data_IF_452656960751
#
_entry.id   IF_452656960751
#
_cell.length_a   1.000
_cell.length_b   1.000
_cell.length_c   1.000
_cell.angle_alpha   90.00
_cell.angle_beta   90.00
_cell.angle_gamma   90.00
#
_symmetry.space_group_name_H-M   'P 1'
#
loop_
_entity.id
_entity.type
_entity.pdbx_description
1 polymer ?
#
# COMPACT_ATOMS: atom_id res chain seq x y z
N UNK A 1 -27.62 2.75 42.68
CA UNK A 1 -27.57 1.57 41.62
C UNK A 1 -27.03 1.75 40.38
N UNK A 2 -26.49 1.14 40.09
CA UNK A 2 -24.95 1.50 39.18
C UNK A 2 -25.77 1.17 37.95
N UNK A 3 -25.10 2.32 37.36
CA UNK A 3 -24.89 2.29 35.72
C UNK A 3 -23.56 3.12 35.12
N UNK A 4 -22.53 2.98 35.50
CA UNK A 4 -21.02 2.93 35.25
C UNK A 4 -19.91 2.66 34.20
N UNK A 5 -20.43 1.75 33.31
CA UNK A 5 -20.48 0.59 32.50
C UNK A 5 -20.10 1.16 31.05
N UNK A 6 -20.39 2.45 30.85
CA UNK A 6 -19.65 2.59 29.33
C UNK A 6 -18.73 3.98 29.30
N UNK A 7 -17.56 3.60 30.35
CA UNK A 7 -16.51 5.02 30.75
C UNK A 7 -15.31 3.89 29.36
N UNK A 8 -15.92 3.79 28.09
CA UNK A 8 -14.82 3.52 27.58
C UNK A 8 -13.57 4.76 27.05
N UNK A 9 -12.48 4.74 27.35
CA UNK A 9 -11.79 6.08 27.07
C UNK A 9 -11.40 6.35 25.63
N UNK A 10 -12.76 7.92 25.12
CA UNK A 10 -12.16 8.09 23.87
C UNK A 10 -10.93 8.66 23.27
N UNK A 11 -9.75 8.01 23.61
CA UNK A 11 -8.70 8.40 23.43
C UNK A 11 -8.15 7.50 21.91
N UNK A 12 -8.81 6.57 21.30
CA UNK A 12 -8.53 5.83 20.42
C UNK A 12 -9.46 6.13 19.26
N UNK A 13 -10.44 7.37 18.87
CA UNK A 13 -11.15 7.86 18.13
C UNK A 13 -10.17 8.09 16.61
N UNK A 14 -9.12 7.25 16.06
CA UNK A 14 -8.87 7.57 14.63
C UNK A 14 -9.65 8.19 13.95
N UNK A 15 -10.58 9.40 13.45
CA UNK A 15 -11.42 10.07 13.20
C UNK A 15 -11.19 9.64 11.45
N UNK A 16 -9.93 9.60 11.05
CA UNK A 16 -9.69 9.39 9.42
C UNK A 16 -9.98 7.54 9.08
N UNK A 17 -10.13 6.91 9.90
CA UNK A 17 -10.73 5.04 10.09
C UNK A 17 -11.94 5.46 9.55
N UNK A 18 -13.22 6.54 9.60
CA UNK A 18 -14.56 6.29 9.83
C UNK A 18 -14.81 6.98 8.37
N UNK A 19 -14.32 7.34 7.34
CA UNK A 19 -14.56 7.60 5.84
C UNK A 19 -15.01 6.57 5.23
N UNK A 20 -15.92 5.95 5.11
CA UNK A 20 -16.39 4.91 4.20
C UNK A 20 -15.63 4.85 2.72
N UNK A 21 -15.60 6.27 2.09
CA UNK A 21 -15.17 6.41 0.85
C UNK A 21 -13.61 6.50 0.64
N UNK A 22 -12.75 6.58 1.31
CA UNK A 22 -11.40 6.69 1.91
C UNK A 22 -11.00 5.44 1.65
N UNK A 23 -11.68 4.52 2.81
CA UNK A 23 -10.93 3.29 3.06
C UNK A 23 -10.92 2.25 1.26
N UNK A 24 -11.37 2.67 0.35
CA UNK A 24 -10.97 1.73 -0.88
C UNK A 24 -9.93 2.25 -0.97
N UNK A 25 -9.63 3.46 -1.86
CA UNK A 25 -8.53 3.79 -2.41
C UNK A 25 -7.00 3.35 -1.31
N UNK A 26 -7.38 3.12 0.14
CA UNK A 26 -6.60 2.88 1.65
C UNK A 26 -6.15 1.26 1.32
N UNK A 27 -6.91 0.64 0.82
CA UNK A 27 -6.80 -1.10 1.05
C UNK A 27 -6.65 -1.24 -0.26
N UNK A 28 -6.56 -0.56 -1.40
CA UNK A 28 -5.74 -0.47 -2.66
C UNK A 28 -4.14 -0.73 -2.20
N UNK A 29 -3.84 0.39 -1.80
CA UNK A 29 -2.60 0.81 -1.65
C UNK A 29 -1.87 -0.11 -0.32
N UNK A 30 -2.58 -0.55 0.52
CA UNK A 30 -2.54 -1.81 1.42
C UNK A 30 -2.23 -3.33 0.51
N UNK A 31 -2.79 -3.49 -0.19
CA UNK A 31 -2.66 -4.27 -1.34
C UNK A 31 -1.56 -4.33 -1.75
N UNK A 32 -1.29 -3.76 -2.80
CA UNK A 32 -0.15 -3.44 -3.08
C UNK A 32 1.02 -2.89 -2.96
N UNK A 33 1.26 -2.87 -1.46
CA UNK A 33 2.14 -2.77 -0.70
C UNK A 33 2.38 -4.32 -0.24
N UNK A 34 1.51 -5.25 0.25
CA UNK A 34 1.94 -6.53 0.60
C UNK A 34 1.97 -7.40 -0.15
N UNK A 35 1.76 -6.63 -1.44
CA UNK A 35 2.15 -7.93 -3.13
C UNK A 35 3.60 -7.73 -3.06
N UNK A 36 4.06 -6.06 -2.76
CA UNK A 36 5.48 -5.61 -3.66
C UNK A 36 6.00 -6.27 -2.47
N UNK A 37 5.90 -6.49 -1.36
CA UNK A 37 6.61 -6.94 0.29
C UNK A 37 7.27 -8.31 -0.17
N UNK A 38 5.82 -9.14 0.12
CA UNK A 38 6.16 -10.37 -1.04
C UNK A 38 6.63 -10.70 -2.28
N UNK A 39 6.65 -9.83 -3.07
CA UNK A 39 7.81 -9.62 -4.22
C UNK A 39 9.20 -9.41 -3.85
N UNK A 40 9.88 -8.84 -2.90
CA UNK A 40 10.54 -8.19 -2.89
C UNK A 40 11.60 -9.11 -1.64
N UNK A 41 10.54 -9.52 -0.53
CA UNK A 41 11.61 -10.35 0.55
C UNK A 41 11.51 -11.67 0.07
N UNK A 42 10.10 -12.07 0.53
CA UNK A 42 10.21 -13.79 1.05
C UNK A 42 8.52 -13.96 0.54
N UNK A 43 7.95 -14.81 0.20
CA UNK A 43 8.05 -15.75 -0.33
C UNK A 43 9.03 -16.06 -2.07
N UNK A 44 8.69 -14.83 -2.59
CA UNK A 44 8.59 -14.51 -4.27
C UNK A 44 9.90 -14.30 -4.88
N UNK A 45 10.78 -13.34 -4.53
CA UNK A 45 11.95 -13.22 -4.06
C UNK A 45 13.18 -14.09 -5.06
N UNK A 46 13.32 -14.72 -4.28
CA UNK A 46 14.07 -16.05 -4.59
C UNK A 46 14.23 -16.50 -6.13
N UNK A 47 12.28 -16.14 -6.65
CA UNK A 47 11.90 -16.82 -8.31
C UNK A 47 12.90 -15.82 -9.01
N UNK A 48 12.95 -14.71 -8.57
CA UNK A 48 13.60 -13.31 -9.60
C UNK A 48 15.14 -13.09 -9.15
N UNK A 49 15.75 -13.98 -7.96
CA UNK A 49 16.83 -13.88 -8.34
C UNK A 49 18.12 -14.45 -9.29
N UNK A 50 17.51 -14.40 -9.90
CA UNK A 50 18.67 -15.06 -11.67
C UNK A 50 19.39 -13.85 -11.92
N UNK A 51 20.40 -14.24 -12.20
CA UNK A 51 21.07 -12.86 -13.30
C UNK A 51 20.76 -12.92 -14.31
N UNK A 52 20.40 -14.04 -15.16
CA UNK A 52 19.96 -14.29 -16.39
C UNK A 52 18.67 -14.41 -16.41
N UNK A 53 17.43 -14.10 -17.35
CA UNK A 53 17.92 -13.23 -18.53
C UNK A 53 17.99 -11.63 -18.48
N UNK A 54 18.71 -11.13 -18.83
CA UNK A 54 19.21 -9.55 -19.20
C UNK A 54 17.96 -8.69 -19.99
N UNK A 55 17.18 -8.11 -19.27
CA UNK A 55 15.95 -7.44 -19.38
C UNK A 55 16.67 -5.75 -19.66
N UNK A 56 16.24 -4.98 -20.87
CA UNK A 56 16.96 -3.85 -21.20
C UNK A 56 18.44 -3.40 -20.65
N UNK A 57 19.27 -4.89 -20.58
CA UNK A 57 20.68 -4.61 -20.74
C UNK A 57 20.77 -5.11 -18.99
N UNK A 58 19.79 -4.86 -18.28
CA UNK A 58 19.90 -5.33 -16.59
C UNK A 58 20.34 -6.56 -16.38
N UNK A 59 20.14 -7.09 -14.92
CA UNK A 59 20.02 -8.63 -14.57
C UNK A 59 18.92 -8.83 -14.28
N UNK A 60 17.77 -9.81 -14.63
CA UNK A 60 16.72 -9.72 -13.83
C UNK A 60 16.16 -9.58 -13.11
N UNK A 61 16.82 -9.74 -11.82
CA UNK A 61 16.85 -9.38 -10.72
C UNK A 61 16.76 -7.58 -10.44
N UNK A 62 17.12 -6.68 -10.87
CA UNK A 62 17.77 -5.28 -10.70
C UNK A 62 16.69 -5.09 -12.01
N UNK A 63 15.65 -5.52 -12.49
CA UNK A 63 14.44 -5.52 -13.52
C UNK A 63 13.65 -5.77 -12.73
N UNK A 64 13.56 -6.42 -11.85
CA UNK A 64 12.41 -7.01 -11.19
C UNK A 64 12.20 -6.40 -9.61
N UNK A 65 13.65 -5.71 -8.86
CA UNK A 65 12.93 -4.62 -7.78
C UNK A 65 12.89 -3.25 -8.63
N UNK A 66 12.96 -2.23 -9.74
CA UNK A 66 12.84 -1.27 -9.98
C UNK A 66 11.66 -1.75 -10.69
N UNK A 67 10.79 -2.75 -11.43
CA UNK A 67 9.30 -2.70 -11.94
C UNK A 67 8.21 -2.92 -10.71
N UNK A 68 8.91 -3.41 -9.42
CA UNK A 68 8.06 -3.53 -8.27
C UNK A 68 7.94 -1.56 -7.56
N UNK A 69 9.24 -0.96 -7.88
CA UNK A 69 9.70 0.14 -7.35
C UNK A 69 8.66 1.15 -8.04
N UNK A 70 8.34 0.96 -9.36
CA UNK A 70 7.23 1.28 -10.58
C UNK A 70 5.61 1.30 -10.17
N UNK A 71 5.54 0.00 -9.92
CA UNK A 71 4.06 -0.28 -9.49
C UNK A 71 3.44 0.15 -8.25
N UNK A 72 4.78 0.52 -7.00
CA UNK A 72 4.60 1.07 -5.63
C UNK A 72 4.32 3.03 -5.99
N UNK A 73 5.38 3.32 -6.75
CA UNK A 73 5.12 4.71 -7.67
C UNK A 73 3.62 4.84 -7.49
N UNK A 74 3.31 4.40 -8.83
CA UNK A 74 2.12 3.87 -9.87
C UNK A 74 0.83 4.26 -8.42
N UNK A 75 0.74 3.22 -7.61
CA UNK A 75 -0.08 3.02 -6.26
C UNK A 75 -0.06 4.29 -6.13
N UNK A 76 1.16 4.91 -5.42
CA UNK A 76 1.16 6.78 -4.58
C UNK A 76 0.06 7.22 -5.68
N UNK A 77 0.80 7.38 -7.06
CA UNK A 77 0.12 8.80 -8.17
C UNK A 77 -1.51 8.48 -7.87
N UNK A 78 -1.98 7.18 -8.13
CA UNK A 78 -3.44 6.71 -8.32
C UNK A 78 -3.77 7.17 -6.54
N UNK A 79 -3.56 6.58 -5.28
CA UNK A 79 -4.20 7.08 -4.04
C UNK A 79 -3.82 8.57 -4.17
N UNK A 80 -2.91 9.59 -4.65
CA UNK A 80 -3.11 11.06 -4.27
C UNK A 80 -3.80 11.45 -5.26
N UNK A 81 -4.35 11.13 -6.29
CA UNK A 81 -5.60 11.54 -7.33
C UNK A 81 -6.97 10.61 -6.37
N UNK A 82 -7.10 9.89 -6.20
CA UNK A 82 -8.06 9.45 -6.03
C UNK A 82 -8.63 10.28 -4.36
N UNK A 83 -7.52 10.86 -3.56
CA UNK A 83 -7.64 11.62 -2.12
C UNK A 83 -7.56 13.14 -2.92
N UNK A 84 -7.46 13.39 -3.63
CA UNK A 84 -7.66 14.99 -4.18
C UNK A 84 -9.00 15.16 -3.46
N UNK A 85 -9.55 16.00 -2.30
CA UNK A 85 -10.87 16.49 -2.15
C UNK A 85 -11.35 17.45 -3.39
N UNK A 86 -12.16 17.28 -3.37
CA UNK A 86 -12.81 18.27 -4.65
C UNK A 86 -12.68 19.50 -3.81
N UNK A 87 -11.59 20.13 -4.50
CA UNK A 87 -11.72 21.61 -4.25
C UNK A 87 -12.59 22.14 -4.84
N UNK A 88 -13.47 22.54 -4.58
CA UNK A 88 -14.80 22.90 -5.15
C UNK A 88 -14.62 24.81 -4.52
N UNK A 89 -14.51 25.64 -5.76
CA UNK A 89 -14.61 27.01 -5.87
C UNK A 89 -15.54 27.27 -5.04
#
# INVERSE_FOLDING_TARGET
>A
MSDSSDDRPRGLVLPGLQDDSRRTPLLSLLVVTVISGLALIWPVYPFAGSIRPYVLGLPFSFAWVVGWLIVMFVALVLLYRTDQPDTTD
#
